data_IF_323374238167
#
_entry.id   IF_323374238167
#
_cell.length_a   1.000
_cell.length_b   1.000
_cell.length_c   1.000
_cell.angle_alpha   90.00
_cell.angle_beta   90.00
_cell.angle_gamma   90.00
#
_symmetry.space_group_name_H-M   'P 1'
#
loop_
_entity.id
_entity.type
_entity.pdbx_description
1 polymer ?
#
# COMPACT_ATOMS: atom_id res chain seq x y z
N UNK A 1 19.62 26.60 -8.25
CA UNK A 1 19.17 25.68 -8.99
C UNK A 1 18.09 26.55 -9.39
N UNK A 2 18.13 27.37 -10.88
CA UNK A 2 16.70 27.85 -11.21
C UNK A 2 15.56 26.40 -11.91
N UNK A 3 14.52 26.15 -11.02
CA UNK A 3 13.60 24.99 -11.51
C UNK A 3 12.78 25.66 -12.63
N UNK A 4 12.82 25.07 -13.91
CA UNK A 4 12.33 25.10 -15.02
C UNK A 4 10.79 24.62 -14.61
N UNK A 5 9.54 25.75 -14.41
CA UNK A 5 8.54 25.37 -13.86
C UNK A 5 7.94 24.52 -15.36
N UNK A 6 8.66 24.54 -16.59
CA UNK A 6 8.11 23.96 -17.75
C UNK A 6 8.83 22.51 -17.77
N UNK A 7 9.48 22.08 -17.11
CA UNK A 7 10.49 20.81 -16.94
C UNK A 7 9.50 19.66 -16.16
N UNK A 8 9.02 20.00 -15.24
CA UNK A 8 8.15 19.71 -14.32
C UNK A 8 6.74 19.32 -14.34
N UNK A 9 6.39 19.86 -14.94
CA UNK A 9 4.93 19.79 -16.14
C UNK A 9 4.67 18.66 -17.22
N UNK A 10 6.17 19.01 -18.16
CA UNK A 10 5.83 17.92 -19.26
C UNK A 10 6.39 16.39 -18.49
N UNK A 11 7.39 16.28 -17.11
CA UNK A 11 7.28 14.70 -16.49
C UNK A 11 5.95 14.49 -16.26
N UNK A 12 5.29 15.16 -15.54
CA UNK A 12 4.22 15.08 -15.07
C UNK A 12 3.05 14.23 -15.80
N UNK A 13 3.47 15.44 -17.41
CA UNK A 13 2.27 14.98 -18.67
C UNK A 13 2.60 13.99 -18.97
N UNK A 14 4.00 13.45 -19.09
CA UNK A 14 4.54 12.11 -19.50
C UNK A 14 4.28 10.88 -18.92
N UNK A 15 4.33 10.71 -17.63
CA UNK A 15 3.57 9.83 -16.31
C UNK A 15 1.65 9.59 -16.60
N UNK A 16 1.34 10.71 -16.78
CA UNK A 16 0.10 10.83 -16.81
C UNK A 16 -0.54 10.09 -18.17
N UNK A 17 0.35 10.02 -19.23
CA UNK A 17 0.02 9.86 -20.57
C UNK A 17 0.60 7.94 -20.59
N UNK A 18 1.34 7.91 -19.83
CA UNK A 18 1.79 6.65 -19.61
C UNK A 18 0.53 5.79 -19.24
N UNK A 19 -0.31 6.37 -18.53
CA UNK A 19 -1.22 5.73 -17.69
C UNK A 19 -2.75 5.45 -18.63
N UNK A 20 -3.03 6.29 -19.63
CA UNK A 20 -3.78 6.11 -20.40
C UNK A 20 -4.53 7.67 -19.86
N UNK A 21 -4.20 8.81 -18.99
CA UNK A 21 -4.76 10.19 -18.65
C UNK A 21 -4.00 11.22 -19.83
N UNK A 22 -5.01 11.27 -20.83
CA UNK A 22 -4.78 12.76 -21.85
C UNK A 22 -5.01 13.81 -20.81
N UNK A 23 -3.73 14.84 -20.79
CA UNK A 23 -4.43 15.95 -20.25
C UNK A 23 -3.17 17.10 -21.08
N UNK A 24 -3.70 18.43 -20.90
CA UNK A 24 -2.81 19.81 -21.40
C UNK A 24 -2.40 20.27 -20.32
N UNK A 25 -1.27 21.03 -20.25
CA UNK A 25 -0.49 21.80 -19.54
C UNK A 25 -1.64 22.87 -18.85
N UNK A 26 -2.32 23.64 -19.16
CA UNK A 26 -3.95 24.53 -18.91
C UNK A 26 -4.64 23.90 -17.83
N UNK A 27 -4.30 22.49 -17.58
CA UNK A 27 -5.29 21.59 -16.91
C UNK A 27 -4.49 21.30 -15.02
N UNK A 28 -2.94 21.65 -15.44
CA UNK A 28 -2.28 21.80 -14.36
C UNK A 28 -2.15 23.35 -14.09
N UNK A 29 -2.17 23.63 -12.40
CA UNK A 29 -2.48 24.98 -11.93
C UNK A 29 -0.72 24.94 -11.73
N UNK A 30 -0.05 24.19 -11.47
CA UNK A 30 0.69 24.30 -10.23
C UNK A 30 2.08 22.90 -10.68
N UNK A 31 2.91 22.44 -11.02
CA UNK A 31 3.83 21.31 -11.10
C UNK A 31 5.60 22.00 -10.74
N UNK A 32 5.72 21.37 -9.32
CA UNK A 32 7.31 21.66 -9.11
C UNK A 32 7.90 20.94 -8.28
N UNK A 33 9.50 20.94 -7.83
CA UNK A 33 10.15 19.35 -7.38
C UNK A 33 10.29 19.74 -6.38
N UNK A 34 10.02 19.17 -5.17
CA UNK A 34 10.24 18.87 -3.98
C UNK A 34 11.07 17.60 -3.23
N UNK A 35 11.66 18.39 -2.09
CA UNK A 35 12.49 17.50 -1.50
C UNK A 35 13.73 17.86 -1.41
N UNK A 36 15.11 17.95 -1.04
CA UNK A 36 16.72 18.19 -1.01
C UNK A 36 17.23 17.32 -2.51
N UNK A 37 17.59 18.20 -2.97
CA UNK A 37 18.66 17.33 -4.18
C UNK A 37 19.78 16.94 -3.78
N UNK A 38 19.97 15.22 -4.32
CA UNK A 38 20.91 14.36 -4.06
C UNK A 38 21.08 13.71 -5.51
N UNK A 39 22.40 13.64 -5.36
CA UNK A 39 22.66 13.22 -6.72
C UNK A 39 22.72 11.81 -7.10
N UNK A 40 22.32 11.68 -8.55
CA UNK A 40 21.79 10.64 -8.69
C UNK A 40 20.21 9.95 -8.24
N UNK A 41 18.95 11.11 -7.22
CA UNK A 41 18.27 10.52 -6.99
C UNK A 41 17.07 12.12 -8.03
N UNK A 42 16.13 11.46 -8.18
CA UNK A 42 15.27 11.96 -9.05
C UNK A 42 14.25 12.56 -7.68
N UNK A 43 14.21 13.69 -7.47
CA UNK A 43 13.42 14.48 -6.81
C UNK A 43 11.89 14.54 -6.75
N UNK A 44 10.78 14.11 -6.15
CA UNK A 44 9.47 14.12 -6.50
C UNK A 44 8.71 15.66 -6.97
N UNK A 45 7.73 15.44 -7.83
CA UNK A 45 7.18 16.54 -8.16
C UNK A 45 5.58 16.71 -7.56
N UNK A 46 5.50 17.78 -7.19
CA UNK A 46 4.01 18.25 -6.34
C UNK A 46 3.18 18.27 -7.73
N UNK A 47 2.23 18.29 -7.68
CA UNK A 47 1.17 18.57 -9.42
C UNK A 47 0.06 19.58 -8.57
N UNK A 48 -0.60 20.16 -8.62
CA UNK A 48 -1.98 21.02 -7.86
C UNK A 48 -2.76 20.64 -9.44
N UNK A 49 -3.63 20.25 -9.57
CA UNK A 49 -4.72 20.62 -10.86
C UNK A 49 -5.65 21.17 -10.52
N UNK A 50 -6.27 21.54 -11.84
CA UNK A 50 -6.97 23.03 -11.45
C UNK A 50 -8.26 22.53 -11.42
N UNK A 51 -8.77 21.24 -12.00
CA UNK A 51 -10.04 20.35 -11.68
C UNK A 51 -9.64 18.86 -11.05
N UNK A 52 -10.87 19.17 -10.34
CA UNK A 52 -10.86 18.00 -9.66
C UNK A 52 -10.83 16.61 -10.13
N UNK A 53 -11.64 16.48 -11.41
CA UNK A 53 -11.75 15.79 -12.22
C UNK A 53 -10.68 14.83 -12.48
N UNK A 54 -9.93 16.05 -13.24
CA UNK A 54 -8.23 15.13 -13.46
C UNK A 54 -7.87 14.60 -12.34
N UNK A 55 -7.46 15.21 -11.15
CA UNK A 55 -7.13 14.31 -10.35
C UNK A 55 -7.61 13.00 -9.79
N UNK A 56 -8.88 13.30 -9.75
CA UNK A 56 -9.53 11.98 -9.63
C UNK A 56 -9.37 10.86 -10.79
N UNK A 57 -9.34 11.15 -11.64
CA UNK A 57 -8.46 10.03 -13.34
C UNK A 57 -7.36 9.46 -12.90
N UNK A 58 -6.08 10.32 -12.51
CA UNK A 58 -4.97 10.10 -12.48
C UNK A 58 -4.80 9.06 -11.40
N UNK A 59 -5.55 9.41 -10.38
CA UNK A 59 -5.32 8.16 -9.24
C UNK A 59 -5.80 6.80 -9.23
N UNK A 60 -7.19 7.19 -10.15
CA UNK A 60 -7.72 5.59 -10.49
C UNK A 60 -6.76 4.79 -11.25
N UNK A 61 -6.18 5.57 -12.07
CA UNK A 61 -5.43 4.96 -13.04
C UNK A 61 -3.88 4.70 -12.92
N UNK A 62 -3.14 5.20 -11.31
CA UNK A 62 -2.44 4.95 -11.15
C UNK A 62 -1.72 3.21 -10.70
N UNK A 63 -2.65 2.33 -10.27
CA UNK A 63 -2.24 1.02 -10.37
C UNK A 63 -1.58 0.49 -11.96
N UNK A 64 -1.93 0.93 -12.93
CA UNK A 64 -0.85 0.98 -14.28
C UNK A 64 0.90 1.32 -14.38
N UNK A 65 1.30 2.16 -12.91
CA UNK A 65 1.94 2.10 -13.01
C UNK A 65 3.20 0.78 -12.09
N UNK A 66 2.46 0.21 -11.45
CA UNK A 66 2.72 -1.07 -10.74
C UNK A 66 4.57 -1.12 -11.89
N UNK A 67 5.28 -1.98 -11.39
CA UNK A 67 6.50 -2.16 -11.84
C UNK A 67 7.28 -1.42 -12.16
N UNK A 68 6.66 -0.04 -12.85
CA UNK A 68 7.57 0.71 -13.24
C UNK A 68 8.55 1.31 -12.94
N UNK A 69 8.57 1.77 -11.20
CA UNK A 69 9.40 2.02 -10.33
C UNK A 69 9.10 3.58 -10.10
N UNK A 70 7.93 3.95 -10.54
CA UNK A 70 7.37 5.06 -10.28
C UNK A 70 5.99 5.23 -9.58
N UNK A 71 5.57 6.10 -8.62
CA UNK A 71 4.51 5.81 -7.71
C UNK A 71 3.93 7.46 -7.54
N UNK A 72 2.16 7.50 -7.81
CA UNK A 72 1.20 8.34 -7.49
C UNK A 72 0.87 8.51 -6.06
N UNK A 73 0.49 9.49 -5.29
CA UNK A 73 -0.17 9.13 -3.98
C UNK A 73 -0.81 10.98 -3.54
N UNK A 74 -2.04 10.83 -2.91
CA UNK A 74 -2.69 11.97 -2.90
C UNK A 74 -1.93 12.71 -1.92
N UNK A 75 -2.44 14.01 -1.69
CA UNK A 75 -1.97 14.87 -0.69
C UNK A 75 -3.29 14.25 0.70
N UNK A 76 -2.60 13.63 1.32
CA UNK A 76 -3.66 13.49 2.89
C UNK A 76 -3.10 14.24 4.03
N UNK A 77 -3.87 14.88 4.69
CA UNK A 77 -4.00 15.46 6.20
C UNK A 77 -2.93 14.72 6.65
N UNK A 78 -2.14 15.42 8.13
CA UNK A 78 -1.04 14.36 8.47
C UNK A 78 -1.94 12.99 9.34
N UNK A 79 -2.86 13.39 9.75
CA UNK A 79 -3.51 12.48 10.36
C UNK A 79 -4.24 11.37 9.87
N UNK A 80 -4.64 11.63 8.37
CA UNK A 80 -4.73 10.94 7.37
C UNK A 80 -3.60 9.81 6.76
N UNK A 81 -2.63 10.63 7.00
CA UNK A 81 -1.48 9.88 6.58
C UNK A 81 -0.85 8.81 7.44
N UNK A 82 -0.79 9.29 9.12
CA UNK A 82 -0.86 8.47 9.90
C UNK A 82 -1.62 7.17 10.07
N UNK A 83 -3.58 7.43 9.58
CA UNK A 83 -3.72 6.56 9.67
C UNK A 83 -3.75 5.52 8.33
N UNK A 84 -3.51 5.97 7.43
CA UNK A 84 -3.23 5.06 5.75
C UNK A 84 -1.61 4.13 6.65
N UNK A 85 -0.73 4.75 7.22
CA UNK A 85 0.47 4.32 7.79
C UNK A 85 0.45 3.13 8.45
N UNK A 86 -0.45 3.66 9.46
CA UNK A 86 -1.30 2.62 10.19
C UNK A 86 -1.96 1.37 10.29
N UNK A 87 -3.00 1.62 9.09
CA UNK A 87 -4.00 0.86 9.05
C UNK A 87 -3.06 -0.38 7.61
N UNK A 88 -2.15 0.05 7.07
CA UNK A 88 -1.13 -0.67 5.82
C UNK A 88 -0.04 -1.58 6.87
N UNK A 89 -0.21 -1.49 7.55
CA UNK A 89 0.55 -2.57 8.85
C UNK A 89 -0.35 -3.42 9.35
N UNK A 90 -1.15 -3.35 9.48
CA UNK A 90 -2.39 -4.51 10.30
C UNK A 90 -2.51 -5.85 10.08
N UNK A 91 -1.92 -6.78 10.38
CA UNK A 91 -2.06 -7.89 10.59
C UNK A 91 -2.96 -8.77 9.38
N UNK A 92 -4.12 -8.25 9.63
CA UNK A 92 -5.19 -8.81 8.92
C UNK A 92 -5.31 -8.12 7.50
N UNK A 93 -4.86 -6.93 7.06
CA UNK A 93 -4.85 -6.20 5.75
C UNK A 93 -4.01 -6.26 4.79
N UNK A 94 -4.96 -6.73 3.48
CA UNK A 94 -3.53 -6.93 2.55
C UNK A 94 -3.41 -5.96 1.62
N UNK A 95 -4.15 -4.45 1.85
CA UNK A 95 -3.88 -3.91 1.04
C UNK A 95 -4.62 -2.21 1.59
N UNK A 96 -4.05 -1.27 1.44
CA UNK A 96 -4.57 0.04 1.79
C UNK A 96 -4.37 0.37 0.16
N UNK A 97 -5.24 2.02 0.45
CA UNK A 97 -5.13 3.12 -0.51
C UNK A 97 -5.92 4.29 -0.26
N UNK A 98 -5.71 5.11 -0.57
CA UNK A 98 -6.34 6.63 -0.37
C UNK A 98 -7.08 6.83 -1.71
N UNK A 99 -8.56 7.19 -1.69
CA UNK A 99 -9.13 8.17 -3.11
C UNK A 99 -10.08 9.36 -2.26
N UNK A 100 -9.52 10.32 -2.75
CA UNK A 100 -10.23 11.61 -2.34
C UNK A 100 -9.97 12.02 -0.68
N UNK A 101 -9.58 11.50 -0.18
CA UNK A 101 -8.73 12.16 1.39
C UNK A 101 -9.36 10.87 1.65
N UNK A 102 -10.55 10.18 1.48
CA UNK A 102 -10.85 8.73 2.14
C UNK A 102 -9.92 7.72 1.58
N UNK A 103 -9.97 6.84 3.61
CA UNK A 103 -8.75 5.60 3.08
C UNK A 103 -9.35 4.46 2.99
N UNK A 104 -9.33 3.70 2.50
CA UNK A 104 -9.39 2.06 1.93
C UNK A 104 -8.96 0.74 2.45
N UNK A 105 -9.45 -0.36 2.95
CA UNK A 105 -8.37 -1.06 3.10
C UNK A 105 -9.11 -2.10 2.51
N UNK A 106 -8.80 -3.61 2.22
CA UNK A 106 -8.58 -4.61 1.54
C UNK A 106 -8.35 -5.37 2.75
N UNK A 107 -9.09 -6.37 3.00
CA UNK A 107 -9.03 -7.41 4.18
C UNK A 107 -8.38 -8.62 4.11
N UNK A 108 -7.95 -9.34 4.97
CA UNK A 108 -7.90 -10.95 4.44
C UNK A 108 -8.95 -11.83 3.56
N UNK A 109 -10.28 -11.54 3.97
CA UNK A 109 -11.50 -12.04 3.88
C UNK A 109 -11.73 -11.61 2.42
N UNK A 110 -10.52 -10.91 1.75
CA UNK A 110 -11.15 -10.01 0.61
C UNK A 110 -12.02 -8.91 0.37
N UNK A 111 -12.71 -8.30 1.80
CA UNK A 111 -13.73 -7.01 1.75
C UNK A 111 -13.07 -6.02 2.00
N UNK A 112 -13.52 -5.00 1.14
CA UNK A 112 -13.06 -4.03 0.79
C UNK A 112 -14.28 -2.89 1.93
N UNK A 113 -13.09 -2.30 2.89
CA UNK A 113 -13.79 -1.01 3.95
C UNK A 113 -13.28 0.09 3.80
N UNK A 114 -14.37 0.96 4.09
CA UNK A 114 -13.25 2.41 4.73
C UNK A 114 -13.27 2.77 5.79
N UNK A 115 -11.92 2.88 5.77
CA UNK A 115 -11.70 3.22 7.32
C UNK A 115 -11.16 4.79 7.65
N UNK A 116 -11.45 4.72 8.81
CA UNK A 116 -11.59 5.87 9.36
C UNK A 116 -11.06 6.17 11.02
N UNK A 117 -10.64 7.02 12.26
CA UNK A 117 -10.09 7.22 12.77
C UNK A 117 -10.79 6.28 14.08
N UNK A 118 -12.15 5.86 14.09
CA UNK A 118 -12.84 5.39 15.02
C UNK A 118 -12.58 3.52 14.75
N UNK A 119 -12.65 3.12 13.46
CA UNK A 119 -12.56 1.46 12.70
C UNK A 119 -11.98 1.03 13.07
N UNK A 120 -12.03 0.07 14.13
CA UNK A 120 -11.48 -0.78 15.21
C UNK A 120 -11.61 -2.38 13.55
N UNK A 121 -10.32 -2.58 13.18
CA UNK A 121 -10.17 -3.81 12.05
C UNK A 121 -10.60 -4.80 12.20
N UNK A 122 -10.77 -5.57 13.53
CA UNK A 122 -10.22 -6.58 14.33
C UNK A 122 -12.28 -6.95 14.46
N UNK A 123 -13.19 -6.04 14.47
CA UNK A 123 -13.95 -5.90 14.88
C UNK A 123 -14.39 -6.28 13.45
N UNK A 124 -14.48 -5.68 12.31
CA UNK A 124 -14.76 -6.22 10.86
C UNK A 124 -14.48 -7.54 10.09
N UNK A 125 -13.69 -8.39 10.95
CA UNK A 125 -13.45 -9.35 10.68
C UNK A 125 -14.29 -10.41 11.65
N UNK A 126 -14.48 -10.30 12.54
CA UNK A 126 -15.57 -10.74 13.61
C UNK A 126 -16.97 -10.81 13.22
N UNK A 127 -17.63 -10.32 12.72
CA UNK A 127 -19.06 -9.85 11.78
C UNK A 127 -18.98 -11.01 10.87
N UNK A 128 -18.22 -11.60 10.05
CA UNK A 128 -18.90 -12.61 9.12
C UNK A 128 -18.58 -14.07 9.64
N UNK A 129 -18.24 -13.78 11.32
CA UNK A 129 -18.11 -15.17 12.15
C UNK A 129 -19.64 -15.71 12.37
N UNK A 130 -19.98 -14.33 13.15
CA UNK A 130 -21.68 -14.41 13.36
C UNK A 130 -22.60 -15.05 12.48
N UNK A 131 -22.37 -15.02 11.46
CA UNK A 131 -23.44 -15.87 10.38
C UNK A 131 -23.16 -16.87 10.17
N UNK A 132 -22.06 -17.75 10.23
CA UNK A 132 -22.57 -19.27 10.99
C UNK A 132 -23.35 -19.81 11.67
N UNK A 133 -24.42 -19.95 11.12
CA UNK A 133 -25.74 -20.21 11.68
C UNK A 133 -25.40 -21.90 12.57
N UNK A 134 -25.54 -21.66 13.98
CA UNK A 134 -25.82 -22.20 14.86
C UNK A 134 -25.84 -23.98 14.50
N UNK A 135 -24.93 -24.57 14.51
CA UNK A 135 -24.16 -25.45 13.95
C UNK A 135 -25.38 -26.53 15.20
N UNK A 136 -25.95 -27.24 15.06
CA UNK A 136 -26.49 -27.74 15.93
C UNK A 136 -25.89 -28.89 17.01
N UNK A 137 -26.02 -28.39 18.55
CA UNK A 137 -25.38 -28.62 19.73
C UNK A 137 -25.48 -30.73 19.60
N UNK A 138 -24.73 -31.37 18.73
CA UNK A 138 -24.06 -32.63 18.71
C UNK A 138 -23.62 -32.77 20.11
N UNK A 139 -24.37 -33.66 20.95
CA UNK A 139 -24.38 -34.39 22.21
C UNK A 139 -23.92 -35.34 21.76
N UNK A 140 -22.88 -35.93 21.93
CA UNK A 140 -21.83 -37.40 21.35
C UNK A 140 -23.06 -38.25 22.68
N UNK A 141 -23.43 -38.95 22.11
CA UNK A 141 -24.42 -39.52 23.34
C UNK A 141 -22.91 -40.95 23.91
N UNK A 142 -22.84 -40.83 25.20
CA UNK A 142 -21.47 -41.32 26.12
C UNK A 142 -21.97 -43.03 26.30
N UNK A 143 -21.34 -43.78 25.29
CA UNK A 143 -21.13 -44.84 25.67
C UNK A 143 -20.18 -45.45 26.42
N UNK A 144 -19.93 -45.70 27.52
CA UNK A 144 -19.44 -46.12 29.14
C UNK A 144 -19.02 -47.26 28.38
N UNK A 145 -17.75 -47.91 28.18
CA UNK A 145 -17.42 -48.99 29.09
C UNK A 145 -15.70 -48.86 29.17
N UNK A 146 -15.33 -49.79 30.00
CA UNK A 146 -13.98 -49.37 31.26
C UNK A 146 -12.57 -49.34 30.64
N UNK A 147 -12.04 -48.43 31.45
CA UNK A 147 -10.35 -48.35 32.03
C UNK A 147 -9.26 -49.62 31.36
N UNK A 148 -8.81 -48.78 30.93
CA UNK A 148 -6.85 -49.26 31.46
C UNK A 148 -6.16 -47.94 31.47
N UNK A 149 -5.20 -48.13 32.03
CA UNK A 149 -4.40 -47.20 33.06
C UNK A 149 -3.18 -47.23 31.96
N UNK A 150 -2.39 -46.30 31.28
CA UNK A 150 -1.38 -46.23 31.35
C UNK A 150 -0.40 -44.88 30.80
N UNK A 151 0.67 -44.17 32.35
CA UNK A 151 1.52 -43.36 32.02
C UNK A 151 2.43 -42.97 31.16
N UNK A 152 2.98 -41.79 30.90
CA UNK A 152 3.56 -41.72 29.83
C UNK A 152 3.92 -39.49 29.36
N UNK A 153 5.41 -39.31 29.34
CA UNK A 153 5.83 -37.83 29.55
C UNK A 153 6.50 -37.07 28.22
N UNK A 154 6.13 -35.74 28.24
CA UNK A 154 7.13 -35.15 28.06
C UNK A 154 7.06 -34.66 26.51
N UNK A 155 7.54 -33.31 26.29
CA UNK A 155 7.39 -32.41 24.84
C UNK A 155 8.27 -32.36 24.27
N UNK A 156 8.34 -31.52 23.31
CA UNK A 156 9.08 -30.60 22.15
C UNK A 156 9.68 -31.25 20.84
N UNK A 157 9.32 -30.49 19.91
CA UNK A 157 9.53 -30.23 18.85
C UNK A 157 8.39 -29.90 17.73
N UNK A 158 9.07 -28.32 16.84
CA UNK A 158 9.91 -28.28 15.73
C UNK A 158 9.68 -26.53 15.49
N UNK A 159 10.95 -25.75 15.54
CA UNK A 159 11.31 -25.11 14.85
C UNK A 159 10.91 -24.42 13.61
N UNK A 160 10.13 -22.79 13.13
CA UNK A 160 10.92 -22.45 11.67
C UNK A 160 11.08 -20.58 12.18
N UNK A 161 12.04 -20.57 11.46
CA UNK A 161 12.85 -18.95 11.86
C UNK A 161 12.25 -17.85 10.35
N UNK A 162 12.41 -16.85 10.04
CA UNK A 162 13.05 -15.76 9.34
C UNK A 162 12.38 -14.56 9.45
N UNK A 163 13.79 -13.20 9.37
CA UNK A 163 13.60 -12.36 9.25
C UNK A 163 12.67 -11.38 8.84
N UNK A 164 12.78 -10.53 10.04
CA UNK A 164 13.06 -8.68 9.33
C UNK A 164 13.00 -7.76 8.27
N UNK A 165 13.52 -6.71 7.88
CA UNK A 165 12.40 -5.86 8.07
C UNK A 165 11.76 -5.07 7.03
N UNK A 166 10.67 -4.01 7.27
CA UNK A 166 10.52 -3.11 6.02
C UNK A 166 10.02 -1.52 6.67
N UNK A 167 11.28 -1.03 6.84
CA UNK A 167 10.94 0.73 6.65
C UNK A 167 9.65 0.87 5.84
N UNK A 168 9.08 2.03 6.14
CA UNK A 168 9.21 3.09 5.69
C UNK A 168 7.93 4.04 5.60
N UNK A 169 8.19 5.56 6.82
CA UNK A 169 7.61 6.78 6.30
C UNK A 169 7.05 6.72 4.42
N UNK A 170 5.42 7.34 4.47
CA UNK A 170 5.51 7.92 3.05
C UNK A 170 3.97 9.17 3.22
N UNK A 171 5.11 10.36 2.92
CA UNK A 171 4.95 11.43 2.06
C UNK A 171 5.10 11.15 0.89
N UNK A 172 4.30 12.52 -0.25
CA UNK A 172 4.04 12.27 -1.76
C UNK A 172 5.44 12.00 -2.29
N UNK A 173 5.49 10.77 -3.38
CA UNK A 173 6.92 10.80 -4.16
C UNK A 173 6.28 10.02 -5.32
N UNK A 174 6.68 10.64 -6.30
CA UNK A 174 6.76 10.67 -7.86
C UNK A 174 8.19 10.33 -7.75
N UNK A 175 8.81 8.89 -7.52
CA UNK A 175 10.24 8.07 -7.71
C UNK A 175 10.49 7.55 -8.42
N UNK A 176 11.51 7.67 -9.09
CA UNK A 176 11.92 6.55 -10.06
C UNK A 176 12.91 5.93 -9.11
N UNK A 177 12.72 4.53 -8.89
CA UNK A 177 13.77 3.86 -8.34
C UNK A 177 14.96 3.80 -9.54
N UNK A 178 16.38 3.66 -8.90
CA UNK A 178 17.74 3.66 -9.67
C UNK A 178 17.56 2.29 -9.86
N UNK A 179 17.78 2.25 -11.55
CA UNK A 179 18.40 0.95 -11.93
C UNK A 179 19.58 0.80 -11.83
N UNK A 180 20.24 -0.55 -11.31
CA UNK A 180 21.56 -0.59 -11.10
C UNK A 180 22.50 -0.54 -12.24
N UNK A 181 23.62 0.57 -12.67
CA UNK A 181 24.00 -0.07 -14.02
C UNK A 181 25.36 -1.10 -13.67
N UNK A 182 25.00 -1.93 -14.64
CA UNK A 182 26.06 -2.91 -14.94
C UNK A 182 26.93 -2.26 -15.20
N UNK A 183 28.29 -2.24 -15.13
CA UNK A 183 29.38 -1.75 -15.91
C UNK A 183 29.74 -2.82 -16.44
N UNK A 184 30.17 -2.48 -17.70
CA UNK A 184 30.82 -3.74 -18.59
C UNK A 184 32.59 -3.57 -18.20
N UNK A 185 33.48 -4.98 -18.03
CA UNK A 185 34.16 -4.76 -17.82
C UNK A 185 35.31 -4.79 -19.41
N UNK A 186 36.23 -3.95 -19.17
CA UNK A 186 36.92 -3.74 -20.65
C UNK A 186 38.23 -4.86 -20.33
N UNK A 187 38.58 -5.40 -21.49
CA UNK A 187 39.21 -6.69 -21.50
C UNK A 187 40.73 -5.94 -21.28
N UNK A 188 41.67 -6.15 -19.95
CA UNK A 188 43.16 -5.38 -19.95
C UNK A 188 44.11 -6.12 -21.41
N UNK A 189 44.65 -5.28 -22.35
CA UNK A 189 45.52 -5.41 -23.14
C UNK A 189 47.25 -6.27 -22.15
#
# INVERSE_FOLDING_TARGET
MNENYSESIQEALKVFLSIGVSMTEDQIDIAHRIGTFKLNQNTSIIVKFLNRKYKIFVIKNRRKLKGSGISISEDLTPLNSQLLSRISKHPSVLNTWSIEGKIYAKLLNEKIVKVDHHTCIDDLLRSDITNVKTAEVYQPEIQTNPRTETSGTMEHGSTTTIRTPRSQDITYYLTPLSSKSSTPMMPQE
#
